data_IF_176665449985
#
_entry.id   IF_176665449985
#
_cell.length_a   1.000
_cell.length_b   1.000
_cell.length_c   1.000
_cell.angle_alpha   90.00
_cell.angle_beta   90.00
_cell.angle_gamma   90.00
#
_symmetry.space_group_name_H-M   'P 1'
#
loop_
_entity.id
_entity.type
_entity.pdbx_description
1 polymer ?
#
# COMPACT_ATOMS: atom_id res chain seq x y z
N UNK A 1 10.70 14.85 11.91
CA UNK A 1 11.49 13.79 12.33
C UNK A 1 12.48 14.12 11.95
N UNK A 2 13.34 14.05 13.38
CA UNK A 2 14.66 14.08 13.28
C UNK A 2 15.25 12.99 12.81
N UNK A 3 16.59 13.00 11.61
CA UNK A 3 17.02 11.45 11.30
C UNK A 3 18.10 11.25 12.33
N UNK A 4 18.41 11.70 13.62
CA UNK A 4 18.92 11.58 14.85
C UNK A 4 18.40 10.92 15.95
N UNK A 5 17.27 10.49 15.66
CA UNK A 5 16.28 9.83 16.81
C UNK A 5 16.25 8.39 15.86
N UNK A 6 16.63 7.29 17.05
CA UNK A 6 15.98 6.32 16.60
C UNK A 6 14.28 5.96 15.96
N UNK A 7 14.10 4.97 15.90
CA UNK A 7 12.81 4.13 15.30
C UNK A 7 12.03 4.14 16.08
N UNK A 8 12.62 3.47 17.50
CA UNK A 8 11.63 3.17 18.65
C UNK A 8 11.50 4.26 19.21
N UNK A 9 12.26 5.28 19.06
CA UNK A 9 12.14 6.68 20.46
C UNK A 9 10.86 7.32 19.47
N UNK A 10 11.22 7.34 17.85
CA UNK A 10 10.25 8.12 17.27
C UNK A 10 8.85 7.34 17.73
N UNK A 11 8.59 6.03 17.51
CA UNK A 11 7.09 5.46 17.70
C UNK A 11 7.04 5.88 19.13
N UNK A 12 7.62 5.77 20.31
CA UNK A 12 6.85 6.31 21.53
C UNK A 12 6.67 7.23 21.48
N UNK A 13 7.02 8.67 20.98
CA UNK A 13 7.06 10.12 20.76
C UNK A 13 5.60 9.93 19.66
N UNK A 14 5.41 9.36 18.92
CA UNK A 14 4.58 9.29 18.07
C UNK A 14 2.92 8.84 18.58
N UNK A 15 2.96 7.88 19.08
CA UNK A 15 1.65 7.03 20.13
C UNK A 15 1.63 7.28 21.48
N UNK A 16 2.65 8.62 21.63
CA UNK A 16 2.38 8.86 22.95
C UNK A 16 1.11 9.17 24.06
N UNK A 17 0.33 10.54 23.22
CA UNK A 17 -0.57 10.62 23.67
C UNK A 17 -2.48 9.56 23.53
N UNK A 18 -1.58 8.40 22.42
CA UNK A 18 -3.22 7.95 22.50
C UNK A 18 -2.52 6.51 23.44
N UNK A 19 -1.46 5.98 23.33
CA UNK A 19 -0.62 4.90 24.68
C UNK A 19 -0.88 5.38 26.26
N UNK A 20 -0.84 7.03 26.20
CA UNK A 20 -1.32 7.52 27.77
C UNK A 20 -2.82 7.54 27.96
N UNK A 21 -3.86 7.53 27.16
CA UNK A 21 -4.96 7.61 27.41
C UNK A 21 -5.66 5.80 27.53
N UNK A 22 -5.04 5.43 26.58
CA UNK A 22 -5.27 3.25 26.92
C UNK A 22 -4.83 2.86 28.50
N UNK A 23 -3.66 3.93 28.36
CA UNK A 23 -3.07 3.01 30.19
C UNK A 23 -4.05 3.74 31.28
N UNK A 24 -4.68 4.64 31.15
CA UNK A 24 -5.75 5.38 31.88
C UNK A 24 -7.08 4.83 31.68
N UNK A 25 -6.87 3.84 30.83
CA UNK A 25 -8.36 3.22 30.43
C UNK A 25 -9.25 3.46 29.99
N UNK A 26 -9.58 4.61 29.21
CA UNK A 26 -10.01 5.72 28.67
C UNK A 26 -9.97 5.64 26.81
N UNK A 27 -10.70 4.17 26.55
CA UNK A 27 -10.80 3.63 25.16
C UNK A 27 -11.17 4.70 24.31
N UNK A 28 -12.03 5.40 24.73
CA UNK A 28 -12.69 6.49 23.78
C UNK A 28 -11.93 7.32 23.02
N UNK A 29 -10.83 8.09 24.64
CA UNK A 29 -9.94 8.95 23.83
C UNK A 29 -8.74 8.44 23.45
N UNK A 30 -8.26 7.17 23.57
CA UNK A 30 -7.07 6.34 22.82
C UNK A 30 -7.60 6.37 21.43
N UNK A 31 -8.62 5.28 21.41
CA UNK A 31 -9.05 5.64 19.71
C UNK A 31 -9.13 6.71 18.72
N UNK A 32 -9.41 7.92 19.69
CA UNK A 32 -9.54 9.11 19.07
C UNK A 32 -8.48 9.52 18.91
N UNK A 33 -7.39 9.73 19.58
CA UNK A 33 -5.83 10.25 19.54
C UNK A 33 -5.16 9.04 18.51
N UNK A 34 -5.37 7.64 18.47
CA UNK A 34 -4.74 6.97 17.62
C UNK A 34 -5.24 6.89 16.05
N UNK A 35 -6.31 7.31 16.00
CA UNK A 35 -7.40 7.72 14.54
C UNK A 35 -6.74 8.87 14.06
N UNK A 36 -6.51 10.17 14.90
CA UNK A 36 -5.86 11.39 14.36
C UNK A 36 -4.39 11.07 14.15
N UNK A 37 -3.79 10.40 14.67
CA UNK A 37 -2.45 10.44 14.44
C UNK A 37 -2.27 9.57 13.51
N UNK A 38 -2.81 8.60 12.91
CA UNK A 38 -3.39 7.67 11.67
C UNK A 38 -3.01 8.34 10.32
N UNK A 39 -4.27 9.62 10.98
CA UNK A 39 -4.19 10.64 9.22
C UNK A 39 -3.14 11.25 9.62
N UNK A 40 -2.59 11.25 10.40
CA UNK A 40 -1.73 12.56 10.23
C UNK A 40 -0.02 11.46 9.38
N UNK A 41 0.10 10.13 9.94
CA UNK A 41 0.76 9.79 9.39
C UNK A 41 0.62 9.29 7.76
N UNK A 42 -0.12 8.91 7.49
CA UNK A 42 -0.50 8.67 6.07
C UNK A 42 -0.91 10.31 5.48
N UNK A 43 -1.21 10.71 5.14
CA UNK A 43 -1.18 12.87 5.69
C UNK A 43 0.34 12.75 5.10
N UNK A 44 1.17 12.79 6.03
CA UNK A 44 2.64 12.92 5.87
C UNK A 44 3.38 12.26 4.53
N UNK A 45 3.31 11.19 4.46
CA UNK A 45 3.39 9.72 3.82
C UNK A 45 3.30 9.93 2.14
N UNK A 46 1.69 10.67 2.19
CA UNK A 46 1.16 10.70 0.36
C UNK A 46 1.70 12.41 0.32
N UNK A 47 2.46 13.23 0.91
CA UNK A 47 3.46 14.16 0.99
C UNK A 47 4.72 14.04 0.59
N UNK A 48 5.35 13.23 1.18
CA UNK A 48 7.15 12.80 1.22
C UNK A 48 7.65 12.20 -0.42
N UNK A 49 8.60 12.20 -0.24
CA UNK A 49 9.31 11.78 -1.57
C UNK A 49 9.42 10.39 -0.93
N UNK A 50 9.54 9.29 -2.60
CA UNK A 50 9.12 8.13 -1.98
C UNK A 50 10.73 7.17 -1.55
N UNK A 51 11.65 8.15 -1.62
CA UNK A 51 13.24 7.67 -1.07
C UNK A 51 13.32 7.70 0.79
N UNK A 52 12.18 8.99 0.20
CA UNK A 52 12.54 9.10 2.37
C UNK A 52 11.00 8.32 3.06
N UNK A 53 10.20 7.38 2.14
CA UNK A 53 8.77 6.59 3.05
C UNK A 53 9.52 5.70 4.04
N UNK A 54 10.51 4.89 3.70
CA UNK A 54 11.47 3.95 4.42
C UNK A 54 11.35 3.98 5.37
N UNK A 55 11.57 5.73 5.97
CA UNK A 55 11.85 5.77 7.48
C UNK A 55 10.15 6.13 8.04
N UNK A 56 9.64 6.28 7.38
CA UNK A 56 7.85 6.36 8.06
C UNK A 56 7.67 4.78 8.35
N UNK A 57 8.37 3.74 7.51
CA UNK A 57 8.04 2.46 7.97
C UNK A 57 8.65 1.58 8.67
N UNK A 58 9.89 2.28 9.06
CA UNK A 58 10.80 1.83 10.40
C UNK A 58 10.02 2.65 11.78
N UNK A 59 9.27 3.74 11.57
CA UNK A 59 8.48 4.37 12.38
C UNK A 59 7.54 3.41 12.84
N UNK A 60 6.50 3.30 12.03
CA UNK A 60 4.96 2.52 12.40
C UNK A 60 5.64 1.04 13.08
N UNK A 61 6.65 0.06 11.64
CA UNK A 61 7.35 -1.04 12.31
C UNK A 61 7.72 -1.04 14.04
N UNK A 62 8.23 -0.08 14.62
CA UNK A 62 8.49 0.05 15.52
C UNK A 62 7.53 0.35 16.54
N UNK A 63 6.46 0.84 16.76
CA UNK A 63 5.02 1.30 17.19
C UNK A 63 4.72 -0.44 16.85
N UNK A 64 4.40 -0.88 16.26
CA UNK A 64 3.88 -2.56 16.41
C UNK A 64 4.98 -3.15 17.07
N UNK A 65 6.36 -3.50 17.22
CA UNK A 65 7.06 -3.93 18.50
C UNK A 65 6.59 -3.11 19.83
N UNK A 66 5.91 -1.75 20.29
CA UNK A 66 5.92 -1.36 21.35
C UNK A 66 4.74 -2.37 21.83
N UNK A 67 5.44 -2.77 23.54
CA UNK A 67 4.96 -3.87 24.02
C UNK A 67 3.69 -3.16 25.20
N UNK A 68 4.11 -1.71 25.72
CA UNK A 68 3.45 -1.44 26.67
C UNK A 68 2.48 0.24 25.95
N UNK A 69 0.25 0.51 25.86
CA UNK A 69 0.11 -0.85 26.76
C UNK A 69 0.09 -2.58 26.30
N UNK A 70 0.02 -3.35 27.39
CA UNK A 70 -0.15 -4.76 26.75
C UNK A 70 -1.56 -4.90 26.32
N UNK A 71 -2.30 -4.40 26.64
CA UNK A 71 -3.64 -4.65 25.95
C UNK A 71 -4.68 -3.04 25.26
N UNK A 72 -4.69 -2.77 24.19
CA UNK A 72 -5.43 -1.78 23.86
C UNK A 72 -7.14 -1.95 23.61
N UNK A 73 -8.00 -1.79 23.69
CA UNK A 73 -9.49 -1.60 23.50
C UNK A 73 -9.88 -0.59 22.39
N UNK A 74 -10.55 -1.20 21.20
CA UNK A 74 -10.22 -0.42 20.10
C UNK A 74 -11.82 -1.11 19.51
N UNK A 75 -12.36 0.07 19.45
CA UNK A 75 -14.22 -0.55 18.83
C UNK A 75 -14.54 -1.26 19.93
N UNK A 76 -14.44 -1.55 20.74
CA UNK A 76 -14.85 -2.46 22.31
C UNK A 76 -14.43 -4.24 21.60
N UNK A 77 -13.21 -4.02 20.96
CA UNK A 77 -12.37 -5.32 21.11
C UNK A 77 -10.78 -4.88 21.68
N UNK A 78 -10.34 -6.28 22.07
CA UNK A 78 -9.08 -6.08 22.40
C UNK A 78 -8.15 -6.41 21.54
N UNK A 79 -7.16 -5.87 21.57
CA UNK A 79 -6.05 -5.85 20.50
C UNK A 79 -4.80 -4.96 20.90
N UNK A 80 -3.61 -5.14 20.62
CA UNK A 80 -2.54 -4.79 20.97
C UNK A 80 -1.41 -3.76 19.62
N UNK A 81 -0.42 -3.81 20.16
CA UNK A 81 0.35 -2.62 19.36
C UNK A 81 0.71 -3.33 17.79
N UNK A 82 1.05 -4.71 17.65
CA UNK A 82 1.37 -5.57 16.67
C UNK A 82 0.31 -5.15 15.82
N UNK A 83 -0.61 -5.33 16.09
CA UNK A 83 -2.37 -5.32 14.68
C UNK A 83 -2.15 -4.12 14.10
N UNK A 84 -1.59 -3.04 14.74
CA UNK A 84 -1.70 -1.27 14.34
C UNK A 84 -2.95 -1.05 13.90
N UNK A 85 -3.87 -1.59 15.24
CA UNK A 85 -5.57 -0.59 15.04
C UNK A 85 -5.27 0.35 14.47
N UNK A 86 -6.78 0.65 14.01
CA UNK A 86 -7.17 1.38 13.08
C UNK A 86 -6.40 1.82 11.79
N UNK A 87 -4.86 1.45 11.19
CA UNK A 87 -3.97 2.29 10.39
C UNK A 87 -5.36 1.73 9.23
N UNK A 88 -5.37 0.49 9.22
CA UNK A 88 -6.01 -0.09 8.00
C UNK A 88 -7.46 1.10 7.42
N UNK A 89 -8.35 1.21 8.32
CA UNK A 89 -9.31 1.65 8.22
C UNK A 89 -9.11 3.09 7.65
N UNK A 90 -7.94 3.81 8.78
CA UNK A 90 -7.93 5.46 8.26
C UNK A 90 -7.31 5.44 6.50
N UNK A 91 -6.36 4.14 6.14
CA UNK A 91 -5.84 4.14 4.82
C UNK A 91 -6.95 3.99 4.04
N UNK A 92 -7.86 3.25 4.26
CA UNK A 92 -9.43 3.41 3.30
C UNK A 92 -10.04 4.65 2.95
N UNK A 93 -10.34 5.24 4.22
CA UNK A 93 -11.36 6.55 4.42
C UNK A 93 -9.90 7.03 3.38
N UNK A 94 -8.55 7.21 3.23
CA UNK A 94 -7.68 8.34 2.51
C UNK A 94 -7.38 7.48 0.61
N UNK A 95 -8.16 6.69 0.79
CA UNK A 95 -8.43 6.05 -0.51
C UNK A 95 -9.20 6.39 -1.18
N UNK A 96 -10.63 6.65 -0.32
CA UNK A 96 -11.85 7.18 -1.01
C UNK A 96 -11.62 8.68 -1.19
N UNK A 97 -11.09 9.73 -0.59
CA UNK A 97 -10.81 10.93 -0.78
C UNK A 97 -9.45 11.33 -1.65
N UNK A 98 -10.27 11.33 -3.10
CA UNK A 98 -9.55 11.62 -4.22
C UNK A 98 -8.48 13.25 -4.18
N UNK A 99 -9.13 14.05 -3.34
CA UNK A 99 -8.89 15.34 -3.57
C UNK A 99 -7.76 16.10 -2.55
N UNK A 100 -7.05 15.13 -2.12
CA UNK A 100 -5.73 15.80 -1.13
C UNK A 100 -4.38 14.63 -1.06
N UNK A 101 -4.02 13.90 -2.29
CA UNK A 101 -3.43 12.45 -2.06
C UNK A 101 -2.43 12.95 -2.92
N UNK A 102 -1.25 12.82 -3.15
CA UNK A 102 -0.26 12.43 -4.74
C UNK A 102 -0.66 10.74 -4.66
N UNK A 103 -0.95 10.18 -5.94
CA UNK A 103 -1.44 8.80 -5.93
C UNK A 103 -0.42 8.18 -5.61
N UNK A 104 0.87 8.31 -6.06
CA UNK A 104 2.40 7.57 -6.52
C UNK A 104 2.31 7.12 -5.33
N UNK A 105 2.63 8.44 -4.19
CA UNK A 105 3.23 8.14 -2.90
C UNK A 105 2.15 7.38 -2.34
N UNK A 106 1.06 7.60 -2.11
CA UNK A 106 0.14 6.87 -0.99
C UNK A 106 0.41 5.04 -1.56
N UNK A 107 0.16 4.64 -2.94
CA UNK A 107 0.49 3.20 -2.91
C UNK A 107 1.87 2.83 -3.20
N UNK A 108 2.55 3.74 -2.99
CA UNK A 108 4.16 3.13 -2.78
C UNK A 108 4.14 3.57 -1.32
N UNK A 109 3.47 3.91 -0.11
CA UNK A 109 3.30 3.77 1.10
C UNK A 109 2.20 2.34 1.66
N UNK A 110 1.39 2.57 0.91
CA UNK A 110 0.51 0.91 1.19
C UNK A 110 1.39 -0.15 0.83
N UNK A 111 2.25 0.02 -0.64
CA UNK A 111 2.88 -1.27 -1.25
C UNK A 111 3.94 -1.86 0.25
N UNK A 112 4.68 -0.95 0.92
CA UNK A 112 5.64 -0.65 1.93
C UNK A 112 5.37 -1.56 2.86
N UNK A 113 4.02 -0.95 3.67
CA UNK A 113 3.15 -1.83 4.64
C UNK A 113 2.85 -3.29 4.49
N UNK A 114 2.55 -3.43 3.18
CA UNK A 114 2.25 -4.85 2.44
C UNK A 114 3.32 -5.87 2.11
N UNK A 115 4.08 -5.16 1.89
CA UNK A 115 5.47 -5.72 1.43
C UNK A 115 6.22 -6.39 3.05
N UNK A 116 6.15 -4.87 4.18
CA UNK A 116 7.08 -5.66 5.15
C UNK A 116 5.98 -6.18 6.00
N UNK A 117 4.63 -6.74 5.80
CA UNK A 117 4.17 -7.42 6.56
C UNK A 117 3.13 -7.13 7.89
N UNK A 118 3.28 -5.37 7.80
CA UNK A 118 2.52 -4.72 8.74
C UNK A 118 1.38 -4.73 8.38
N UNK A 119 0.79 -4.54 7.67
CA UNK A 119 -0.67 -4.38 6.96
C UNK A 119 -1.10 -4.80 5.77
N UNK A 120 -1.89 -5.64 5.76
CA UNK A 120 -2.00 -6.26 4.29
C UNK A 120 -2.83 -5.73 3.61
N UNK A 121 -2.58 -4.50 3.03
CA UNK A 121 -3.28 -3.34 1.85
C UNK A 121 -3.13 -4.05 0.63
N UNK A 122 -3.28 -5.21 0.05
CA UNK A 122 -2.87 -5.98 -1.54
C UNK A 122 -4.02 -5.63 -1.94
N UNK A 123 -5.20 -6.09 -1.30
CA UNK A 123 -5.99 -5.62 -2.07
C UNK A 123 -6.79 -4.46 -2.85
N UNK A 124 -5.80 -3.14 -2.49
CA UNK A 124 -5.60 -1.86 -2.70
C UNK A 124 -4.72 -1.79 -4.30
N UNK A 125 -3.82 -2.97 -4.02
CA UNK A 125 -2.76 -2.91 -5.23
C UNK A 125 -4.01 -3.44 -6.42
N UNK A 126 -4.89 -4.61 -6.13
CA UNK A 126 -5.84 -5.21 -6.97
C UNK A 126 -6.58 -3.84 -7.76
N UNK A 127 -7.27 -3.15 -7.08
CA UNK A 127 -7.96 -1.81 -7.07
C UNK A 127 -7.13 -0.82 -8.05
N UNK A 128 -5.83 -0.56 -7.55
CA UNK A 128 -5.38 0.10 -8.60
C UNK A 128 -5.12 -0.20 -9.64
N UNK A 129 -4.23 -1.98 -9.92
CA UNK A 129 -3.75 -2.38 -11.09
C UNK A 129 -5.02 -2.29 -12.49
N UNK A 130 -6.04 -2.77 -11.39
CA UNK A 130 -7.40 -2.89 -12.20
C UNK A 130 -8.17 -1.85 -13.07
N UNK A 131 -8.11 -0.88 -12.03
CA UNK A 131 -8.40 1.02 -12.80
C UNK A 131 -7.53 1.08 -13.72
N UNK A 132 -5.84 0.69 -13.75
CA UNK A 132 -4.73 1.20 -14.56
C UNK A 132 -5.17 -0.24 -15.95
N UNK A 133 -4.39 -0.97 -15.30
CA UNK A 133 -4.42 -2.17 -16.27
C UNK A 133 -5.19 -2.95 -17.12
N UNK A 134 -6.30 -3.28 -16.44
CA UNK A 134 -7.28 -4.20 -16.63
C UNK A 134 -8.63 -3.48 -17.06
N UNK A 135 -9.06 -1.93 -16.83
CA UNK A 135 -10.20 -1.69 -17.24
C UNK A 135 -10.07 -0.99 -18.66
N UNK A 136 -8.89 -1.12 -19.28
CA UNK A 136 -8.02 -0.36 -20.38
C UNK A 136 -7.81 -1.54 -21.48
N UNK A 137 -8.28 -1.65 -22.70
CA UNK A 137 -7.38 -2.29 -24.03
C UNK A 137 -5.96 -1.54 -23.56
N UNK A 138 -4.56 -2.31 -24.32
CA UNK A 138 -3.42 -2.39 -24.31
C UNK A 138 -2.96 -0.56 -24.83
N UNK A 139 -3.20 -0.58 -25.84
CA UNK A 139 -3.39 0.64 -26.59
C UNK A 139 -3.85 2.07 -25.83
N UNK A 140 -4.84 1.68 -24.86
CA UNK A 140 -5.68 2.98 -24.36
C UNK A 140 -4.75 3.54 -23.15
N UNK A 141 -3.94 2.42 -22.28
CA UNK A 141 -3.66 2.80 -21.24
C UNK A 141 -3.64 3.91 -20.76
N UNK A 142 -2.28 4.24 -21.42
CA UNK A 142 -1.93 5.80 -20.90
C UNK A 142 -2.54 6.61 -21.46
N UNK A 143 -3.47 6.60 -22.51
CA UNK A 143 -4.45 7.86 -23.03
C UNK A 143 -5.51 8.16 -21.64
N UNK A 144 -5.77 6.71 -20.78
CA UNK A 144 -7.05 7.03 -20.38
C UNK A 144 -6.64 7.29 -18.82
N UNK A 145 -5.04 6.90 -18.19
CA UNK A 145 -4.88 7.05 -16.76
C UNK A 145 -3.99 8.08 -16.41
N UNK A 146 -3.02 8.72 -17.89
CA UNK A 146 -2.26 9.26 -17.75
C UNK A 146 -0.95 9.06 -16.90
N UNK A 147 -0.10 9.98 -16.62
CA UNK A 147 0.92 9.79 -15.85
C UNK A 147 0.84 9.65 -13.71
N UNK A 148 -0.21 9.92 -13.41
CA UNK A 148 -0.68 9.55 -12.00
C UNK A 148 -1.37 8.22 -11.72
N UNK A 149 -1.71 7.61 -12.86
CA UNK A 149 -2.31 6.18 -12.86
C UNK A 149 -1.28 4.99 -13.18
N UNK A 150 -0.54 5.67 -14.06
CA UNK A 150 0.85 5.05 -14.44
C UNK A 150 1.89 5.22 -13.48
N UNK A 151 2.06 5.97 -12.39
CA UNK A 151 3.01 6.11 -11.81
C UNK A 151 2.42 5.55 -10.18
N UNK A 152 1.21 5.42 -9.83
CA UNK A 152 0.20 4.65 -8.95
C UNK A 152 0.71 2.58 -9.16
N UNK A 153 0.25 2.49 -10.18
CA UNK A 153 0.40 0.95 -10.84
C UNK A 153 1.85 0.87 -10.32
N UNK A 154 2.90 1.89 -10.85
CA UNK A 154 3.89 1.34 -10.77
C UNK A 154 4.52 1.05 -9.30
N UNK A 155 4.00 1.91 -8.49
CA UNK A 155 4.69 1.90 -7.27
C UNK A 155 4.47 0.43 -6.53
N UNK A 156 3.05 -0.21 -7.01
CA UNK A 156 3.30 -1.80 -6.15
C UNK A 156 4.22 -2.57 -7.00
N UNK A 157 4.11 -2.32 -8.40
CA UNK A 157 5.31 -3.49 -8.39
C UNK A 157 7.00 -3.28 -8.30
N UNK A 158 7.22 -2.07 -8.17
CA UNK A 158 8.50 -1.34 -7.16
C UNK A 158 8.56 -1.99 -5.85
N UNK A 159 7.69 -2.04 -5.36
CA UNK A 159 7.77 -2.35 -3.41
C UNK A 159 7.09 -2.94 -2.95
N UNK A 160 5.76 -3.86 -3.66
CA UNK A 160 5.40 -5.10 -3.59
C UNK A 160 5.35 -6.01 -4.73
N UNK A 161 6.34 -6.12 -5.25
CA UNK A 161 5.73 -6.97 -6.27
C UNK A 161 6.72 -8.66 -6.26
N UNK A 162 7.49 -8.42 -4.93
CA UNK A 162 7.60 -10.12 -4.63
C UNK A 162 6.63 -10.26 -3.90
N UNK A 163 5.93 -9.68 -3.06
CA UNK A 163 4.72 -10.33 -2.49
C UNK A 163 3.57 -10.32 -2.90
N UNK A 164 3.46 -9.64 -3.78
CA UNK A 164 2.43 -9.50 -4.97
C UNK A 164 2.72 -10.67 -5.92
N UNK A 165 3.82 -11.27 -6.35
CA UNK A 165 3.78 -12.22 -6.71
C UNK A 165 4.06 -13.93 -6.20
N UNK A 166 4.67 -13.81 -5.16
CA UNK A 166 3.87 -14.84 -4.07
C UNK A 166 2.72 -14.80 -4.12
N UNK A 167 1.43 -14.10 -3.49
CA UNK A 167 0.54 -13.90 -3.55
C UNK A 167 -0.14 -14.74 -4.85
N UNK A 168 0.62 -14.41 -6.24
CA UNK A 168 -0.21 -14.96 -7.14
C UNK A 168 0.03 -16.43 -7.56
N UNK A 169 1.30 -16.62 -6.84
CA UNK A 169 1.47 -18.43 -6.51
C UNK A 169 0.81 -19.31 -6.00
N UNK A 170 0.41 -18.64 -4.61
CA UNK A 170 -0.37 -19.27 -3.53
C UNK A 170 -1.82 -18.94 -3.86
N UNK A 171 -2.04 -18.13 -4.97
CA UNK A 171 -3.71 -17.86 -5.45
C UNK A 171 -4.58 -17.40 -4.24
N UNK A 172 -4.37 -16.40 -3.67
CA UNK A 172 -4.70 -15.48 -2.75
C UNK A 172 -6.08 -15.01 -3.41
N UNK A 173 -7.15 -15.42 -3.00
CA UNK A 173 -8.53 -14.58 -2.75
C UNK A 173 -9.10 -13.81 -2.19
N UNK A 174 -10.53 -13.24 -2.53
CA UNK A 174 -10.66 -11.97 -1.66
C UNK A 174 -12.57 -12.86 -1.86
N UNK A 175 -13.05 -12.90 -0.66
CA UNK A 175 -14.72 -12.92 -0.87
C UNK A 175 -15.23 -11.62 -1.80
N UNK A 176 -16.58 -11.88 -2.48
CA UNK A 176 -17.46 -10.86 -3.11
C UNK A 176 -16.88 -10.54 -4.17
N UNK A 177 -16.66 -9.61 -4.52
CA UNK A 177 -16.52 -8.55 -5.93
C UNK A 177 -15.33 -7.68 -5.40
N UNK A 178 -14.92 -7.99 -4.48
CA UNK A 178 -13.89 -6.46 -3.95
C UNK A 178 -12.42 -6.38 -5.38
N UNK A 179 -12.49 -8.43 -5.26
CA UNK A 179 -11.21 -8.61 -6.21
C UNK A 179 -11.31 -9.22 -7.56
N UNK A 180 -12.83 -8.93 -8.15
CA UNK A 180 -13.07 -9.36 -9.53
C UNK A 180 -12.19 -8.49 -10.59
N UNK A 181 -12.26 -9.16 -11.84
CA UNK A 181 -11.02 -8.32 -13.13
C UNK A 181 -11.60 -7.26 -13.54
N UNK A 182 -11.23 -6.54 -13.81
CA UNK A 182 -11.85 -5.31 -14.81
C UNK A 182 -12.79 -5.60 -16.25
N UNK A 183 -13.10 -4.46 -17.00
CA UNK A 183 -13.96 -4.35 -17.74
C UNK A 183 -13.42 -5.10 -18.85
N UNK A 184 -12.59 -4.61 -19.19
CA UNK A 184 -11.77 -4.91 -20.17
C UNK A 184 -10.83 -6.85 -20.37
N UNK A 185 -11.34 -7.15 -19.74
CA UNK A 185 -10.82 -8.45 -19.62
C UNK A 185 -12.05 -9.49 -19.42
N UNK A 186 -12.10 -10.07 -20.85
CA UNK A 186 -12.87 -11.01 -21.35
C UNK A 186 -12.53 -12.66 -20.89
N UNK A 187 -13.31 -13.19 -19.89
CA UNK A 187 -13.87 -14.73 -20.17
C UNK A 187 -13.32 -15.59 -19.05
N UNK A 188 -12.52 -14.49 -17.95
CA UNK A 188 -12.02 -14.59 -16.80
C UNK A 188 -13.14 -14.74 -15.28
N UNK A 189 -12.81 -15.31 -14.69
CA UNK A 189 -13.19 -15.00 -13.12
C UNK A 189 -12.19 -14.86 -12.15
N UNK A 190 -11.74 -13.97 -12.05
CA UNK A 190 -10.52 -14.27 -10.78
C UNK A 190 -11.23 -13.40 -9.64
N UNK A 191 -11.14 -13.71 -8.83
CA UNK A 191 -11.29 -13.17 -7.40
C UNK A 191 -10.18 -13.02 -6.34
N UNK A 192 -8.99 -12.68 -7.27
CA UNK A 192 -7.59 -12.41 -6.16
C UNK A 192 -7.11 -12.43 -7.28
N UNK A 193 -5.49 -12.73 -6.68
CA UNK A 193 -4.40 -13.19 -7.16
C UNK A 193 -4.11 -14.11 -7.99
N UNK A 194 -3.54 -14.39 -9.24
CA UNK A 194 -3.50 -15.50 -9.58
C UNK A 194 -2.04 -15.26 -10.86
N UNK A 195 -1.55 -16.53 -11.55
CA UNK A 195 -0.30 -16.08 -11.79
C UNK A 195 -0.88 -15.54 -13.44
N UNK A 196 -2.16 -15.86 -14.33
CA UNK A 196 -2.50 -15.74 -15.20
C UNK A 196 -2.78 -14.17 -15.16
N UNK A 197 -2.89 -13.38 -14.36
CA UNK A 197 -3.47 -11.96 -13.47
C UNK A 197 -1.85 -11.73 -13.24
N UNK A 198 -1.25 -11.86 -13.13
CA UNK A 198 -0.21 -11.15 -12.99
C UNK A 198 0.57 -11.28 -14.30
N UNK A 199 0.30 -12.12 -15.37
CA UNK A 199 1.37 -12.34 -16.47
C UNK A 199 0.74 -10.81 -17.44
N UNK A 200 -1.01 -11.27 -17.33
CA UNK A 200 -1.45 -10.28 -18.14
C UNK A 200 -1.10 -8.63 -17.16
N UNK A 201 -0.85 -8.12 -16.06
CA UNK A 201 -0.61 -6.78 -15.73
C UNK A 201 0.96 -6.52 -16.03
N UNK A 202 1.81 -7.61 -16.71
CA UNK A 202 2.86 -7.29 -16.46
C UNK A 202 3.36 -7.06 -17.90
N UNK A 203 2.42 -7.84 -18.75
CA UNK A 203 2.43 -7.47 -20.33
C UNK A 203 1.65 -6.12 -20.23
N UNK A 204 0.66 -5.54 -19.97
CA UNK A 204 -0.21 -4.41 -19.66
C UNK A 204 1.14 -3.37 -19.56
N UNK A 205 1.89 -3.40 -18.34
CA UNK A 205 2.99 -2.52 -17.75
C UNK A 205 3.81 -2.18 -18.99
N UNK A 206 4.54 -3.38 -19.57
CA UNK A 206 5.29 -3.50 -20.64
C UNK A 206 5.04 -2.63 -22.02
N UNK A 207 3.69 -2.94 -22.37
CA UNK A 207 2.57 -1.83 -23.70
C UNK A 207 2.68 -0.16 -23.08
N UNK A 208 2.01 0.23 -21.25
CA UNK A 208 2.36 1.74 -21.37
C UNK A 208 3.88 2.32 -21.23
N UNK A 209 4.25 1.35 -21.30
CA UNK A 209 5.72 1.56 -21.55
C UNK A 209 6.30 2.09 -22.61
N UNK A 210 5.61 1.90 -23.55
CA UNK A 210 5.86 2.76 -25.08
C UNK A 210 5.42 3.53 -25.35
N UNK A 211 4.30 4.00 -24.84
CA UNK A 211 3.35 5.10 -24.74
C UNK A 211 3.77 6.30 -24.70
N UNK A 212 4.45 6.18 -23.01
CA UNK A 212 5.17 7.12 -22.35
C UNK A 212 5.68 7.84 -22.69
N UNK A 213 5.68 9.21 -22.56
CA UNK A 213 6.03 10.42 -23.06
C UNK A 213 6.96 11.40 -21.75
N UNK A 214 6.07 11.16 -20.38
CA UNK A 214 6.72 11.80 -19.40
C UNK A 214 8.17 10.89 -18.97
N UNK A 215 9.27 11.54 -18.74
CA UNK A 215 10.64 10.92 -18.31
C UNK A 215 10.52 10.22 -16.95
N UNK A 216 10.14 11.02 -16.11
CA UNK A 216 9.96 10.63 -14.60
C UNK A 216 8.42 9.83 -14.99
N UNK A 217 7.58 9.10 -15.61
CA UNK A 217 6.90 8.41 -15.80
C UNK A 217 7.75 7.16 -15.94
N UNK A 218 8.39 7.11 -17.17
CA UNK A 218 8.95 5.93 -17.74
C UNK A 218 9.99 5.62 -16.57
N UNK A 219 10.87 6.34 -16.08
CA UNK A 219 11.76 6.01 -15.33
C UNK A 219 10.89 5.11 -14.23
N UNK A 220 10.32 5.43 -13.61
CA UNK A 220 9.34 4.47 -12.30
C UNK A 220 9.12 3.37 -13.51
N UNK A 221 8.35 2.97 -14.85
CA UNK A 221 8.00 2.36 -14.70
C UNK A 221 9.36 1.08 -15.13
N UNK A 222 10.12 1.74 -15.54
CA UNK A 222 11.51 1.01 -15.89
C UNK A 222 11.82 0.39 -14.23
N UNK A 223 11.89 0.97 -13.27
CA UNK A 223 12.06 0.26 -12.40
C UNK A 223 11.05 -0.60 -11.41
N UNK A 224 10.00 -0.55 -12.02
CA UNK A 224 8.68 -1.49 -12.27
C UNK A 224 9.09 -2.58 -13.04
N UNK A 225 9.76 -2.62 -13.81
CA UNK A 225 10.06 -3.97 -14.47
C UNK A 225 11.60 -4.60 -13.67
N UNK A 226 12.59 -3.57 -13.65
CA UNK A 226 13.49 -4.75 -13.09
C UNK A 226 12.90 -5.03 -11.73
N UNK A 227 12.19 -4.48 -10.73
CA UNK A 227 11.46 -5.03 -9.61
C UNK A 227 10.61 -6.65 -10.10
N UNK A 228 9.67 -6.31 -10.88
CA UNK A 228 9.34 -7.70 -11.90
C UNK A 228 10.28 -9.09 -12.13
N UNK A 229 11.80 -8.76 -13.13
CA UNK A 229 12.61 -9.39 -13.47
C UNK A 229 13.17 -9.82 -12.25
N UNK A 230 13.55 -9.25 -11.52
CA UNK A 230 14.40 -9.81 -10.44
C UNK A 230 13.70 -10.39 -9.61
N UNK A 231 12.47 -10.34 -9.22
CA UNK A 231 11.28 -11.67 -8.85
C UNK A 231 11.23 -13.43 -9.88
N UNK A 232 11.08 -12.83 -10.71
CA UNK A 232 11.48 -14.00 -12.15
C UNK A 232 12.51 -14.63 -12.53
N UNK A 233 13.77 -14.22 -12.14
CA UNK A 233 15.31 -14.54 -12.48
C UNK A 233 15.53 -15.49 -11.50
N UNK A 234 15.07 -15.20 -9.82
CA UNK A 234 15.25 -16.02 -8.86
C UNK A 234 14.70 -17.60 -9.03
N UNK A 235 14.58 -17.86 -10.21
CA UNK A 235 13.75 -18.94 -10.08
C UNK A 235 13.86 -19.75 -11.43
N UNK A 236 14.97 -19.35 -11.58
CA UNK A 236 15.44 -20.15 -13.34
C UNK A 236 16.65 -20.63 -12.68
#
# INVERSE_FOLDING_TARGET
MDPSMSASSAAHHLVAPAASAFAAGDSEAGEGALWDIWNQVVQYASQTPAHKLDRVIEVVAAVADLEEPATLEVWGNQTTWKELPLLGPVIRESWDDERHTEPFNLNAFAARLTAAGLVDLSVYAIWTLRSVLENSVPAQIYNKNGDQGCKAAAAWFIYAGKTMYAYSKEGKSYDGRAAQQGSDVVGEDWKGYSEARWRLWVERLEEVQKDVVDEDTKNLLQKAMMSIQDVGGNQS
#
